data_IF_230097214420
#
_entry.id   IF_230097214420
#
_cell.length_a   1.000
_cell.length_b   1.000
_cell.length_c   1.000
_cell.angle_alpha   90.00
_cell.angle_beta   90.00
_cell.angle_gamma   90.00
#
_symmetry.space_group_name_H-M   'P 1'
#
loop_
_entity.id
_entity.type
_entity.pdbx_description
1 polymer ?
#
# COMPACT_ATOMS: atom_id res chain seq x y z
N UNK A 1 -0.66 -15.29 9.95
CA UNK A 1 -0.75 -14.35 10.80
C UNK A 1 1.26 -14.20 11.05
N UNK A 2 1.78 -14.81 11.35
CA UNK A 2 3.22 -14.29 11.12
C UNK A 2 3.98 -13.87 9.69
N UNK A 3 3.89 -14.39 8.85
CA UNK A 3 4.18 -13.74 7.38
C UNK A 3 3.55 -12.31 7.76
N UNK A 4 2.63 -12.05 7.96
CA UNK A 4 2.16 -10.69 7.60
C UNK A 4 2.47 -9.36 8.61
N UNK A 5 2.82 -10.33 9.99
CA UNK A 5 3.68 -9.32 11.23
C UNK A 5 4.73 -9.33 10.29
N UNK A 6 5.71 -10.40 9.55
CA UNK A 6 6.96 -10.07 9.53
C UNK A 6 7.00 -8.95 8.29
N UNK A 7 5.69 -8.84 7.15
CA UNK A 7 6.01 -8.13 5.89
C UNK A 7 5.49 -6.23 5.80
N UNK A 8 4.97 -6.37 7.40
CA UNK A 8 4.92 -5.07 8.46
C UNK A 8 6.10 -4.64 8.94
N UNK A 9 6.70 -5.36 9.27
CA UNK A 9 7.63 -4.94 10.08
C UNK A 9 9.12 -4.60 8.84
N UNK A 10 8.76 -5.39 7.77
CA UNK A 10 9.69 -4.81 6.91
C UNK A 10 9.31 -3.24 6.06
N UNK A 11 7.72 -3.34 5.93
CA UNK A 11 7.44 -1.78 5.58
C UNK A 11 7.67 -0.86 6.33
N UNK A 12 8.01 -0.63 7.84
CA UNK A 12 8.36 -0.05 8.39
C UNK A 12 9.54 0.25 8.39
N UNK A 13 10.91 -0.54 8.45
CA UNK A 13 11.83 -0.37 8.36
C UNK A 13 12.63 0.00 6.93
N UNK A 14 11.79 0.33 5.86
CA UNK A 14 12.04 0.86 4.82
C UNK A 14 11.32 2.53 4.93
N UNK A 15 10.47 2.81 5.70
CA UNK A 15 10.09 3.75 5.80
C UNK A 15 10.58 4.86 6.78
N UNK A 16 11.56 4.11 7.68
CA UNK A 16 11.95 5.03 8.73
C UNK A 16 13.47 4.85 8.11
N UNK A 17 14.03 3.87 7.28
CA UNK A 17 15.27 4.21 6.39
C UNK A 17 15.65 5.57 5.57
N UNK A 18 14.75 6.12 5.36
CA UNK A 18 14.67 7.20 4.30
C UNK A 18 13.41 7.91 4.62
N UNK A 19 13.67 9.41 5.15
CA UNK A 19 13.01 10.75 5.52
C UNK A 19 12.42 11.00 4.28
N UNK A 20 12.38 10.92 3.04
CA UNK A 20 11.55 11.09 1.55
C UNK A 20 10.29 10.29 1.38
N UNK A 21 10.33 8.79 1.94
CA UNK A 21 9.87 7.57 1.78
C UNK A 21 8.67 7.93 2.65
N UNK A 22 7.26 8.45 2.24
CA UNK A 22 5.97 8.41 2.55
C UNK A 22 5.02 7.62 2.41
N UNK A 23 5.32 6.25 1.96
CA UNK A 23 4.26 5.04 1.71
C UNK A 23 5.32 4.07 1.12
N UNK A 24 4.97 3.05 2.10
CA UNK A 24 5.61 1.39 1.48
C UNK A 24 4.50 0.93 1.77
N UNK A 25 3.97 -0.02 0.91
CA UNK A 25 2.78 -0.79 0.34
C UNK A 25 3.34 -2.23 -0.36
N UNK A 26 2.79 -3.28 -0.20
CA UNK A 26 2.46 -4.75 -0.54
C UNK A 26 1.51 -5.05 -1.24
N UNK A 27 0.90 -4.62 -2.33
CA UNK A 27 -0.26 -5.09 -2.84
C UNK A 27 -0.34 -6.62 -3.70
N UNK A 28 -1.67 -6.70 -3.28
CA UNK A 28 -1.69 -8.17 -4.46
C UNK A 28 -1.79 -8.01 -5.60
N UNK A 29 -2.17 -9.08 -6.44
CA UNK A 29 -2.21 -9.01 -8.17
C UNK A 29 -3.65 -7.91 -8.26
N UNK A 30 -4.57 -7.92 -7.21
CA UNK A 30 -6.10 -6.92 -8.19
C UNK A 30 -5.54 -5.57 -7.31
N UNK A 31 -4.50 -5.30 -6.68
CA UNK A 31 -4.25 -4.23 -5.81
C UNK A 31 -4.48 -3.72 -4.65
N UNK A 32 -5.42 -4.85 -4.15
CA UNK A 32 -5.51 -4.74 -2.68
C UNK A 32 -4.28 -4.54 -1.87
N UNK A 33 -3.85 -3.57 -0.88
CA UNK A 33 -2.74 -4.03 0.05
C UNK A 33 -3.19 -5.24 0.96
N UNK A 34 -1.95 -5.97 0.80
CA UNK A 34 -1.76 -7.29 1.91
C UNK A 34 -0.99 -6.43 3.11
N UNK A 35 0.21 -5.74 3.34
CA UNK A 35 0.40 -4.54 4.46
C UNK A 35 0.42 -3.44 3.59
N UNK A 36 0.06 -2.20 4.23
CA UNK A 36 0.93 -1.01 4.16
C UNK A 36 1.57 -0.31 5.38
N UNK A 37 1.93 0.84 5.08
CA UNK A 37 2.79 1.67 6.12
C UNK A 37 2.90 2.99 5.59
N UNK A 38 2.27 3.80 6.34
CA UNK A 38 2.54 5.38 5.91
C UNK A 38 3.07 6.35 7.00
N UNK A 39 3.98 6.97 6.74
CA UNK A 39 5.07 7.90 7.50
C UNK A 39 3.73 8.54 8.79
N UNK A 40 4.11 8.63 9.94
CA UNK A 40 3.49 8.84 10.82
C UNK A 40 3.18 10.81 10.84
N UNK A 41 2.27 11.36 10.74
CA UNK A 41 1.11 12.42 10.49
C UNK A 41 0.92 12.74 9.42
N UNK A 42 1.36 11.91 8.16
CA UNK A 42 0.92 11.93 6.91
C UNK A 42 -0.87 12.03 6.60
N UNK A 43 -1.14 13.21 6.40
CA UNK A 43 -2.86 13.17 6.00
C UNK A 43 -2.66 12.45 4.33
N UNK A 44 -3.65 11.61 4.41
CA UNK A 44 -3.99 10.77 2.68
C UNK A 44 -5.21 11.15 2.38
N UNK A 45 -5.05 11.93 1.42
CA UNK A 45 -5.92 12.04 0.71
C UNK A 45 -7.13 11.14 -0.02
N UNK A 46 -6.46 9.83 0.00
CA UNK A 46 -7.85 8.95 -0.23
C UNK A 46 -8.01 8.23 0.84
N UNK A 47 -8.81 7.40 1.49
CA UNK A 47 -9.00 6.76 2.26
C UNK A 47 -8.69 5.02 1.48
N UNK A 48 -8.59 4.18 2.70
CA UNK A 48 -7.66 2.56 2.22
C UNK A 48 -8.79 2.14 1.12
N UNK A 49 -10.07 2.02 1.20
CA UNK A 49 -10.81 1.86 0.45
C UNK A 49 -11.01 2.47 -1.13
N UNK A 50 -10.96 3.75 -1.09
CA UNK A 50 -10.80 4.64 -2.18
C UNK A 50 -10.00 4.15 -2.92
N UNK A 51 -8.36 3.79 -2.05
CA UNK A 51 -7.44 2.98 -2.83
C UNK A 51 -7.38 1.58 -4.00
N UNK A 52 -7.84 0.96 -2.84
CA UNK A 52 -8.10 -0.35 -3.55
C UNK A 52 -9.20 -0.27 -4.17
N UNK A 53 -10.51 0.84 -4.50
CA UNK A 53 -11.69 0.69 -5.65
C UNK A 53 -10.68 1.54 -6.77
N UNK A 54 -9.94 1.96 -6.84
CA UNK A 54 -9.35 2.94 -7.88
C UNK A 54 -7.95 2.10 -8.68
N UNK A 55 -7.41 1.05 -7.62
CA UNK A 55 -6.53 -0.01 -8.26
C UNK A 55 -6.84 -1.11 -8.96
N UNK A 56 -8.43 -1.67 -8.54
CA UNK A 56 -9.18 -2.42 -9.64
C UNK A 56 -9.85 -1.88 -10.61
N UNK A 57 -10.68 -0.19 -10.55
CA UNK A 57 -10.68 -0.10 -11.63
C UNK A 57 -9.94 0.28 -12.70
N UNK A 58 -8.54 0.49 -12.13
CA UNK A 58 -6.76 0.96 -13.23
C UNK A 58 -6.71 -0.61 -13.94
N UNK A 59 -6.88 -1.68 -13.47
CA UNK A 59 -6.73 -3.45 -13.75
C UNK A 59 -7.79 -3.65 -14.69
N UNK A 60 -8.96 -2.96 -14.64
CA UNK A 60 -10.20 -3.89 -15.21
C UNK A 60 -9.95 -2.61 -16.83
N UNK A 61 -9.71 -1.33 -16.64
CA UNK A 61 -9.49 -0.41 -17.97
C UNK A 61 -8.36 -0.95 -18.58
N UNK A 62 -7.23 -1.47 -17.62
CA UNK A 62 -6.09 -2.26 -19.07
C UNK A 62 -6.35 -3.23 -19.69
N UNK A 63 -7.36 -4.36 -19.19
CA UNK A 63 -7.73 -5.39 -19.62
C UNK A 63 -8.74 -5.19 -20.54
N UNK A 64 -9.66 -4.05 -20.69
CA UNK A 64 -10.47 -3.98 -21.85
C UNK A 64 -9.97 -2.76 -22.71
N UNK A 65 -8.91 -3.13 -23.02
CA UNK A 65 -8.23 -2.21 -23.73
C UNK A 65 -8.10 -3.08 -25.14
#
# INVERSE_FOLDING_TARGET
>A
MKAEEDLHRLCNKILESDSSVRFVGIPNKMGRQIVSSYRNGLTLLLTPQEIEMFAIESVLRMNTR
#
